data_IF_742463434042
#
_entry.id   IF_742463434042
#
_cell.length_a   1.000
_cell.length_b   1.000
_cell.length_c   1.000
_cell.angle_alpha   90.00
_cell.angle_beta   90.00
_cell.angle_gamma   90.00
#
_symmetry.space_group_name_H-M   'P 1'
#
loop_
_entity.id
_entity.type
_entity.pdbx_description
1 polymer ?
#
# COMPACT_ATOMS: atom_id res chain seq x y z
N UNK A 1 3.77 -29.55 12.81
CA UNK A 1 3.81 -29.19 14.40
C UNK A 1 4.18 -27.26 13.74
N UNK A 2 2.92 -26.75 13.98
CA UNK A 2 3.01 -25.35 13.23
C UNK A 2 3.37 -24.26 14.55
N UNK A 3 4.64 -24.26 14.87
CA UNK A 3 5.57 -22.69 15.04
C UNK A 3 4.80 -22.06 13.82
N UNK A 4 3.59 -21.44 14.54
CA UNK A 4 3.28 -19.88 13.58
C UNK A 4 4.06 -18.72 14.95
N UNK A 5 5.08 -18.64 14.30
CA UNK A 5 5.88 -17.64 14.80
C UNK A 5 5.14 -16.15 15.20
N UNK A 6 4.83 -16.11 16.47
CA UNK A 6 3.99 -14.58 17.22
C UNK A 6 4.53 -13.47 16.12
N UNK A 7 6.04 -13.27 15.71
CA UNK A 7 6.13 -11.98 13.94
C UNK A 7 4.86 -12.20 13.07
N UNK A 8 4.67 -13.13 12.93
CA UNK A 8 3.25 -13.31 11.62
C UNK A 8 1.82 -12.55 11.96
N UNK A 9 1.88 -12.10 13.22
CA UNK A 9 0.37 -11.49 13.86
C UNK A 9 0.16 -10.06 13.21
N UNK A 10 1.67 -9.41 13.76
CA UNK A 10 1.82 -8.20 13.70
C UNK A 10 1.51 -7.09 12.17
N UNK A 11 1.90 -8.47 10.95
CA UNK A 11 1.91 -7.84 9.53
C UNK A 11 1.07 -8.48 8.75
N UNK A 12 -0.48 -8.86 9.36
CA UNK A 12 -1.36 -8.95 8.69
C UNK A 12 -1.78 -8.49 6.91
N UNK A 13 -1.85 -9.05 5.84
CA UNK A 13 -1.83 -7.70 4.49
C UNK A 13 -3.16 -6.60 4.70
N UNK A 14 -3.95 -7.03 5.53
CA UNK A 14 -4.98 -5.51 5.93
C UNK A 14 -4.44 -4.21 6.92
N UNK A 15 -3.91 -5.24 7.70
CA UNK A 15 -3.16 -3.84 8.62
C UNK A 15 -2.54 -2.60 8.50
N UNK A 16 -1.70 -2.28 7.11
CA UNK A 16 -1.16 -1.21 6.59
C UNK A 16 -2.37 -0.24 6.28
N UNK A 17 -3.77 -1.31 5.76
CA UNK A 17 -4.66 -0.54 5.24
C UNK A 17 -5.37 0.74 6.75
N UNK A 18 -5.76 -0.51 7.91
CA UNK A 18 -5.97 0.18 9.04
C UNK A 18 -5.47 0.94 9.43
N UNK A 19 -4.11 0.58 9.27
CA UNK A 19 -3.39 1.51 10.23
C UNK A 19 -3.50 3.15 9.54
N UNK A 20 -3.37 3.05 7.85
CA UNK A 20 -3.46 4.04 7.28
C UNK A 20 -5.15 4.78 8.03
N UNK A 21 -5.85 4.09 7.85
CA UNK A 21 -7.09 4.50 8.59
C UNK A 21 -7.35 5.36 9.80
N UNK A 22 -6.39 4.68 10.77
CA UNK A 22 -6.11 4.92 11.95
C UNK A 22 -5.65 6.55 12.17
N UNK A 23 -4.83 6.53 11.20
CA UNK A 23 -3.51 7.76 11.36
C UNK A 23 -4.51 8.83 10.69
N UNK A 24 -5.52 8.74 9.81
CA UNK A 24 -6.36 10.02 9.10
C UNK A 24 -7.28 10.18 10.12
N UNK A 25 -7.72 8.74 10.61
CA UNK A 25 -8.49 8.99 12.00
C UNK A 25 -8.34 10.25 13.09
N UNK A 26 -6.83 9.76 13.63
CA UNK A 26 -6.57 11.06 14.26
C UNK A 26 -6.01 12.30 14.20
N UNK A 27 -5.52 12.54 12.72
CA UNK A 27 -5.70 13.60 12.16
C UNK A 27 -6.71 14.17 12.20
N UNK A 28 -7.55 13.68 11.96
CA UNK A 28 -8.93 14.70 11.69
C UNK A 28 -9.81 15.02 13.04
N UNK A 29 -9.72 13.78 13.86
CA UNK A 29 -10.51 14.29 15.11
C UNK A 29 -9.71 15.06 16.52
N UNK A 30 -8.43 14.90 16.12
CA UNK A 30 -7.56 15.53 17.43
C UNK A 30 -7.45 17.25 17.32
N UNK A 31 -7.83 17.69 16.14
CA UNK A 31 -7.91 18.81 16.59
C UNK A 31 -9.59 19.53 17.36
N UNK A 32 -10.54 18.52 16.92
CA UNK A 32 -11.54 18.78 18.18
C UNK A 32 -12.11 18.41 19.37
N UNK A 33 -10.71 17.48 19.92
CA UNK A 33 -10.55 17.05 21.11
C UNK A 33 -10.23 18.25 22.06
N UNK A 34 -9.87 19.21 21.43
CA UNK A 34 -9.48 20.93 22.59
C UNK A 34 -8.43 20.08 23.57
N UNK A 35 -7.41 19.23 23.57
CA UNK A 35 -6.41 19.44 24.10
C UNK A 35 -5.43 20.29 24.21
N UNK A 36 -6.00 20.94 22.95
CA UNK A 36 -4.18 21.94 22.57
C UNK A 36 -4.86 23.36 22.48
N UNK A 37 -5.62 23.72 23.59
CA UNK A 37 -6.23 25.02 23.72
C UNK A 37 -6.92 25.56 22.61
N UNK A 38 -8.42 25.60 21.73
CA UNK A 38 -8.75 26.30 21.49
C UNK A 38 -8.77 27.44 20.13
N UNK A 39 -7.44 26.85 19.75
CA UNK A 39 -7.25 28.19 18.31
C UNK A 39 -8.23 26.98 17.49
N UNK A 40 -9.30 27.47 17.22
CA UNK A 40 -9.90 27.57 15.68
C UNK A 40 -8.80 27.89 14.84
N UNK A 41 -8.97 27.07 14.18
CA UNK A 41 -8.33 27.16 12.75
C UNK A 41 -8.98 27.79 12.12
N UNK A 42 -8.94 29.71 12.13
CA UNK A 42 -9.70 30.31 11.45
C UNK A 42 -9.25 30.56 10.03
N UNK A 43 -9.88 30.75 8.58
CA UNK A 43 -9.76 30.67 7.71
C UNK A 43 -9.14 31.92 7.57
N UNK A 44 -7.62 32.11 7.58
CA UNK A 44 -7.42 33.93 7.13
C UNK A 44 -7.55 34.40 5.50
N UNK A 45 -8.92 34.98 5.62
CA UNK A 45 -9.00 35.64 4.41
C UNK A 45 -8.57 36.61 4.06
N UNK A 46 -7.76 36.21 2.95
CA UNK A 46 -6.91 37.17 1.89
C UNK A 46 -7.40 38.28 2.24
N UNK A 47 -6.94 39.96 2.40
CA UNK A 47 -7.98 41.09 2.49
C UNK A 47 -8.17 41.19 0.66
N UNK A 48 -9.44 40.77 0.51
CA UNK A 48 -10.08 42.04 -0.77
C UNK A 48 -11.35 41.52 0.08
N UNK A 49 -11.42 43.02 0.51
CA UNK A 49 -13.13 43.42 1.29
C UNK A 49 -14.35 43.77 -0.14
N UNK A 50 -15.22 43.05 0.26
CA UNK A 50 -16.05 43.42 -0.95
C UNK A 50 -16.44 41.61 -1.74
N UNK A 51 -16.99 40.61 -1.00
CA UNK A 51 -17.81 39.94 -2.30
C UNK A 51 -18.21 39.11 -1.13
N UNK A 52 -19.43 39.10 -0.84
CA UNK A 52 -20.16 37.49 -0.61
C UNK A 52 -19.60 36.22 0.02
N UNK A 53 -20.40 35.91 1.29
CA UNK A 53 -20.46 34.96 1.97
C UNK A 53 -20.17 33.67 1.44
N UNK A 54 -18.98 33.50 1.49
CA UNK A 54 -18.48 31.78 0.82
C UNK A 54 -18.50 31.67 2.41
N UNK A 55 -18.75 30.37 2.79
CA UNK A 55 -18.49 30.17 4.04
C UNK A 55 -17.56 29.10 3.72
N UNK A 56 -16.73 29.57 4.65
CA UNK A 56 -15.20 29.02 4.20
C UNK A 56 -14.63 27.60 4.84
N UNK A 57 -14.95 26.71 4.59
CA UNK A 57 -15.00 25.15 5.16
C UNK A 57 -13.48 24.85 3.97
N UNK A 58 -12.77 25.43 4.95
CA UNK A 58 -11.32 25.47 4.56
C UNK A 58 -10.87 25.75 2.97
N UNK A 59 -9.48 26.72 2.60
CA UNK A 59 -8.37 26.35 2.14
C UNK A 59 -8.03 27.09 3.55
N UNK A 60 -6.73 26.33 3.93
CA UNK A 60 -5.67 26.11 4.83
C UNK A 60 -4.96 26.85 4.20
N UNK A 61 -4.85 28.83 4.38
CA UNK A 61 -3.60 29.57 4.59
C UNK A 61 -2.73 28.90 5.16
N UNK A 62 -1.70 28.92 4.76
CA UNK A 62 -0.62 28.07 6.10
C UNK A 62 -0.84 28.60 7.28
N UNK A 63 -1.60 28.25 8.01
CA UNK A 63 -1.79 28.61 9.43
C UNK A 63 -0.23 28.08 10.14
N UNK A 64 0.12 29.59 10.10
CA UNK A 64 1.49 30.12 11.10
C UNK A 64 1.22 29.39 11.96
N UNK A 65 1.57 28.20 12.39
CA UNK A 65 1.23 27.28 13.44
C UNK A 65 2.61 27.93 14.51
N UNK A 66 2.49 29.16 15.11
CA UNK A 66 3.28 29.34 16.10
C UNK A 66 4.70 28.42 16.10
N UNK A 67 5.34 28.43 15.68
CA UNK A 67 6.42 27.82 14.89
C UNK A 67 6.89 26.55 16.54
N UNK A 68 6.22 25.33 16.43
CA UNK A 68 6.39 24.64 17.76
C UNK A 68 8.06 24.03 16.39
N UNK A 69 8.84 24.52 17.68
CA UNK A 69 9.81 25.24 16.70
C UNK A 69 10.99 24.05 15.88
N UNK A 70 10.54 22.80 16.30
CA UNK A 70 11.27 21.95 15.69
C UNK A 70 10.35 20.63 14.61
N UNK A 71 9.04 20.85 15.03
CA UNK A 71 8.33 20.03 13.80
C UNK A 71 8.34 20.20 12.29
N UNK A 72 7.97 21.65 11.85
CA UNK A 72 7.77 21.99 10.63
C UNK A 72 9.17 21.48 10.17
N UNK A 73 10.53 21.98 10.62
CA UNK A 73 11.81 21.90 9.95
C UNK A 73 11.61 20.46 9.64
N UNK A 74 11.70 19.15 10.64
CA UNK A 74 11.32 18.04 10.23
C UNK A 74 10.46 17.95 9.25
N UNK A 75 9.74 18.21 9.10
CA UNK A 75 8.31 17.94 8.60
C UNK A 75 8.55 18.63 6.94
N UNK A 76 9.60 19.72 6.56
CA UNK A 76 9.99 20.05 5.35
C UNK A 76 11.04 18.87 4.91
N UNK A 77 12.17 18.42 5.86
CA UNK A 77 13.00 17.81 5.40
C UNK A 77 12.45 16.13 5.13
N UNK A 78 11.10 15.75 5.88
CA UNK A 78 10.32 14.68 5.33
C UNK A 78 9.63 14.21 4.59
N UNK A 79 9.14 15.38 3.92
CA UNK A 79 8.72 15.61 2.64
C UNK A 79 9.58 15.88 1.56
N UNK A 80 11.08 16.83 1.82
CA UNK A 80 11.74 17.07 0.89
C UNK A 80 12.05 15.43 0.17
N UNK A 81 12.39 14.51 1.30
CA UNK A 81 12.66 13.33 0.79
C UNK A 81 11.07 12.30 0.10
N UNK A 82 10.49 12.41 0.74
CA UNK A 82 9.24 11.66 0.17
C UNK A 82 8.92 12.63 -1.01
N UNK A 83 8.50 13.61 -0.94
CA UNK A 83 8.49 14.33 -2.47
C UNK A 83 8.95 13.80 -3.45
N UNK A 84 10.57 13.76 -3.42
CA UNK A 84 11.01 13.34 -4.70
C UNK A 84 11.53 11.93 -4.48
N UNK A 85 11.80 10.96 -3.57
CA UNK A 85 12.07 9.97 -3.87
C UNK A 85 10.68 8.79 -3.38
N UNK A 86 9.62 9.19 -2.61
CA UNK A 86 8.65 8.15 -2.10
C UNK A 86 7.69 7.55 -3.11
N UNK A 87 7.46 8.37 -4.46
CA UNK A 87 7.16 7.31 -5.28
C UNK A 87 8.17 5.77 -5.82
N UNK A 88 9.07 5.80 -5.46
CA UNK A 88 10.06 4.98 -5.87
C UNK A 88 10.46 3.83 -4.71
N UNK A 89 9.71 4.16 -3.55
CA UNK A 89 10.16 3.29 -2.22
C UNK A 89 9.70 2.00 -2.78
N UNK A 90 8.20 2.09 -3.16
CA UNK A 90 7.68 0.42 -3.35
C UNK A 90 8.42 -0.04 -4.45
N UNK A 91 9.06 0.26 -5.33
CA UNK A 91 9.81 -0.37 -6.08
C UNK A 91 11.31 -0.67 -5.39
N UNK A 92 11.74 -0.08 -4.54
CA UNK A 92 12.63 -1.03 -3.92
C UNK A 92 12.70 -1.80 -3.25
N UNK A 93 11.51 -2.12 -2.47
CA UNK A 93 10.86 -3.54 -2.09
C UNK A 93 10.87 -4.78 -3.09
N UNK A 94 10.01 -4.22 -4.39
CA UNK A 94 10.22 -5.24 -5.72
C UNK A 94 11.37 -5.46 -5.82
N UNK A 95 12.15 -4.83 -6.40
CA UNK A 95 13.95 -5.14 -6.32
C UNK A 95 14.28 -6.52 -5.80
N UNK A 96 14.31 -6.32 -4.21
CA UNK A 96 14.63 -6.48 -2.84
C UNK A 96 13.83 -7.99 -3.45
N UNK A 97 12.93 -7.87 -3.68
CA UNK A 97 11.73 -9.55 -3.73
C UNK A 97 12.37 -10.31 -5.09
N UNK A 98 12.56 -9.69 -5.78
CA UNK A 98 13.21 -10.49 -7.31
C UNK A 98 14.86 -10.99 -7.06
N UNK A 99 15.27 -9.99 -6.20
CA UNK A 99 16.89 -10.01 -6.07
C UNK A 99 16.75 -11.35 -4.48
N UNK A 100 15.95 -11.75 -3.82
CA UNK A 100 16.08 -12.65 -2.86
C UNK A 100 15.20 -13.68 -3.67
N UNK A 101 14.64 -13.31 -5.01
CA UNK A 101 13.95 -15.04 -5.39
C UNK A 101 12.73 -14.44 -4.75
N UNK A 102 11.83 -13.90 -3.99
CA UNK A 102 10.92 -13.85 -3.40
C UNK A 102 9.35 -14.40 -4.82
N UNK A 103 9.46 -13.25 -5.61
CA UNK A 103 8.50 -13.67 -6.93
C UNK A 103 8.70 -14.83 -7.78
N UNK A 104 10.11 -15.12 -7.70
CA UNK A 104 10.29 -16.66 -8.03
C UNK A 104 9.83 -17.82 -7.12
N UNK A 105 9.62 -18.12 -6.23
CA UNK A 105 9.70 -19.16 -5.21
C UNK A 105 8.13 -19.24 -4.60
N UNK A 106 7.52 -17.61 -4.73
CA UNK A 106 6.00 -17.39 -5.19
C UNK A 106 5.51 -18.40 -6.46
N UNK A 107 6.19 -18.78 -7.37
CA UNK A 107 5.86 -19.39 -8.82
C UNK A 107 5.70 -20.93 -8.29
N UNK A 108 4.12 -20.70 -8.31
CA UNK A 108 4.06 -22.28 -8.04
C UNK A 108 2.86 -22.07 -9.45
N UNK A 109 3.50 -22.86 -10.27
CA UNK A 109 2.14 -23.25 -11.41
C UNK A 109 0.80 -23.04 -11.85
N UNK A 110 0.80 -21.15 -10.85
CA UNK A 110 -0.45 -20.63 -11.44
C UNK A 110 -1.21 -20.75 -12.45
N UNK A 111 -0.09 -20.37 -13.66
CA UNK A 111 -0.84 -20.29 -14.87
C UNK A 111 0.22 -21.04 -15.73
N UNK A 112 -0.51 -21.98 -16.12
CA UNK A 112 -0.39 -23.34 -17.08
C UNK A 112 -0.39 -22.66 -18.93
N UNK A 113 -1.27 -21.26 -18.87
CA UNK A 113 -1.04 -20.66 -19.82
C UNK A 113 -0.06 -19.65 -20.50
N UNK A 114 0.96 -19.54 -19.32
CA UNK A 114 1.98 -18.72 -18.94
C UNK A 114 3.27 -19.52 -18.49
N UNK A 115 4.45 -20.02 -19.55
CA UNK A 115 5.32 -20.61 -18.79
C UNK A 115 6.20 -20.12 -17.97
N UNK A 116 7.39 -21.00 -17.66
CA UNK A 116 8.12 -21.17 -15.93
C UNK A 116 9.05 -19.65 -16.34
N UNK A 117 8.56 -18.64 -16.75
CA UNK A 117 9.12 -16.86 -16.51
C UNK A 117 8.26 -15.94 -16.42
N UNK A 118 6.71 -16.92 -16.63
CA UNK A 118 6.06 -15.60 -16.73
C UNK A 118 5.12 -14.85 -15.61
N UNK A 119 5.19 -15.66 -14.07
CA UNK A 119 4.95 -14.74 -13.26
C UNK A 119 5.30 -14.07 -12.43
N UNK A 120 7.48 -13.64 -13.07
CA UNK A 120 7.96 -12.58 -12.62
C UNK A 120 6.99 -11.04 -13.81
N UNK A 121 6.98 -11.93 -14.81
CA UNK A 121 6.23 -10.84 -15.86
C UNK A 121 4.92 -10.19 -15.65
N UNK A 122 4.10 -11.70 -15.07
CA UNK A 122 2.26 -11.39 -14.81
C UNK A 122 2.70 -10.19 -13.84
N UNK A 123 3.83 -10.58 -12.19
CA UNK A 123 4.05 -9.72 -11.35
C UNK A 123 4.16 -8.45 -11.55
N UNK A 124 4.97 -7.88 -12.82
CA UNK A 124 5.73 -7.02 -13.22
C UNK A 124 5.06 -6.13 -14.03
N UNK A 125 3.91 -6.87 -14.83
CA UNK A 125 2.76 -6.24 -15.64
C UNK A 125 1.52 -5.54 -14.35
N UNK A 126 1.72 -6.05 -13.40
CA UNK A 126 0.27 -5.90 -12.45
C UNK A 126 0.99 -4.70 -11.68
N UNK A 127 2.40 -4.63 -11.56
CA UNK A 127 2.69 -3.36 -10.59
C UNK A 127 3.18 -1.97 -11.42
N UNK A 128 3.30 -2.67 -12.85
CA UNK A 128 3.02 -1.23 -14.16
C UNK A 128 1.68 -0.93 -13.88
N UNK A 129 0.39 -1.67 -14.14
CA UNK A 129 -0.84 -1.25 -14.47
C UNK A 129 -0.58 -0.18 -13.20
N UNK A 130 -0.53 -0.70 -12.42
CA UNK A 130 -0.67 0.00 -11.23
C UNK A 130 0.08 1.23 -11.08
N UNK A 131 1.41 1.33 -11.85
CA UNK A 131 1.65 2.43 -11.77
C UNK A 131 1.15 3.54 -12.70
N UNK A 132 0.78 3.16 -13.92
CA UNK A 132 0.11 3.62 -14.72
C UNK A 132 -1.36 4.19 -14.41
N UNK A 133 -1.86 3.52 -13.71
CA UNK A 133 -3.42 4.05 -12.98
C UNK A 133 -3.05 5.25 -12.09
N UNK A 134 -1.90 5.15 -11.47
CA UNK A 134 -1.44 6.05 -10.14
C UNK A 134 -1.33 7.38 -10.86
N UNK A 135 -0.06 7.09 -12.58
CA UNK A 135 0.16 8.36 -12.98
C UNK A 135 -1.01 9.08 -13.57
N UNK A 136 -2.10 8.32 -14.38
CA UNK A 136 -3.74 8.67 -14.99
C UNK A 136 -4.33 9.20 -14.13
N UNK A 137 -4.40 8.70 -13.02
CA UNK A 137 -5.76 9.40 -11.79
C UNK A 137 -4.97 10.86 -11.10
N UNK A 138 -3.49 10.66 -11.00
CA UNK A 138 -3.15 11.74 -11.00
C UNK A 138 -2.57 12.97 -11.07
N UNK A 139 -2.63 12.52 -12.52
CA UNK A 139 -2.60 13.81 -14.15
C UNK A 139 -4.30 14.55 -13.79
N UNK A 140 -5.06 13.64 -14.01
CA UNK A 140 -6.43 14.00 -13.76
C UNK A 140 -7.01 14.59 -12.44
N UNK A 141 -6.30 14.48 -11.46
CA UNK A 141 -7.04 15.05 -10.18
C UNK A 141 -6.37 16.38 -9.54
N UNK A 142 -5.04 16.40 -9.81
CA UNK A 142 -4.11 16.82 -9.65
C UNK A 142 -4.61 18.49 -9.44
N UNK A 143 -4.85 19.20 -10.68
CA UNK A 143 -5.89 20.07 -10.87
C UNK A 143 -7.20 20.46 -10.11
N UNK A 144 -7.51 19.78 -9.00
CA UNK A 144 -8.76 19.46 -8.16
C UNK A 144 -8.28 19.22 -6.68
N UNK A 145 -6.98 19.57 -6.72
CA UNK A 145 -6.11 18.89 -5.03
C UNK A 145 -6.32 19.80 -4.03
N UNK A 146 -7.53 20.84 -3.75
CA UNK A 146 -8.07 21.64 -3.05
C UNK A 146 -9.39 20.39 -2.51
N UNK A 147 -10.23 20.10 -3.57
CA UNK A 147 -11.47 18.96 -2.97
C UNK A 147 -10.77 17.90 -2.83
N UNK A 148 -9.78 17.37 -3.40
CA UNK A 148 -9.40 15.91 -2.96
C UNK A 148 -7.75 16.04 -2.53
N UNK A 149 -7.23 15.38 -2.41
CA UNK A 149 -6.21 15.20 -1.61
C UNK A 149 -4.91 14.04 -2.64
N UNK A 150 -4.20 14.52 -3.48
CA UNK A 150 -3.53 13.91 -4.25
C UNK A 150 -2.85 13.49 -3.92
N UNK A 151 -1.92 13.68 -2.50
CA UNK A 151 -1.08 12.97 -1.73
C UNK A 151 -1.61 11.39 -0.79
N UNK A 152 -2.80 12.10 -0.13
CA UNK A 152 -3.44 10.77 0.52
C UNK A 152 -3.94 9.49 -0.53
N UNK A 153 -4.26 9.86 -1.84
CA UNK A 153 -4.40 8.63 -2.96
C UNK A 153 -3.05 8.47 -3.06
N UNK A 154 -2.52 9.18 -3.31
CA UNK A 154 -0.88 8.29 -3.64
C UNK A 154 0.00 7.29 -2.44
N UNK A 155 -0.36 8.04 -1.81
CA UNK A 155 -0.07 7.24 -0.19
C UNK A 155 -0.50 5.77 -0.01
N UNK A 156 -1.67 6.08 -0.33
CA UNK A 156 -2.82 4.88 -0.54
C UNK A 156 -2.37 3.58 -1.49
N UNK A 157 -1.94 4.31 -2.34
CA UNK A 157 -1.44 3.54 -3.48
C UNK A 157 -0.11 2.86 -3.74
N UNK A 158 0.80 3.14 -2.50
CA UNK A 158 1.84 2.90 -1.77
C UNK A 158 1.36 1.83 -1.17
N UNK A 159 0.92 2.05 -0.14
CA UNK A 159 0.10 1.22 0.82
C UNK A 159 -0.47 -0.52 0.26
N UNK A 160 -0.96 -0.03 -0.95
CA UNK A 160 -1.63 -0.83 -1.89
C UNK A 160 -0.17 -2.20 -2.29
N UNK A 161 0.58 -1.46 -2.63
CA UNK A 161 1.95 -1.74 -3.42
C UNK A 161 2.31 -2.71 -2.23
N UNK A 162 3.04 -2.43 -0.71
CA UNK A 162 3.53 -3.03 0.78
C UNK A 162 2.88 -4.07 0.80
N UNK A 163 1.28 -4.12 0.95
CA UNK A 163 0.67 -4.97 1.16
C UNK A 163 0.26 -5.99 -0.05
N UNK A 164 0.82 -5.91 -1.16
CA UNK A 164 1.11 -6.97 -2.04
C UNK A 164 2.16 -7.51 -1.84
N UNK A 165 3.29 -6.87 -1.79
CA UNK A 165 4.61 -7.35 -1.45
C UNK A 165 4.68 -8.15 -0.46
N UNK A 166 3.72 -7.63 1.06
CA UNK A 166 4.32 -8.80 2.05
C UNK A 166 3.55 -9.90 1.76
N UNK A 167 1.87 -9.85 1.19
CA UNK A 167 1.17 -11.43 0.44
C UNK A 167 2.10 -12.11 0.13
N UNK A 168 3.03 -11.78 -0.80
CA UNK A 168 4.34 -12.43 -1.61
C UNK A 168 5.31 -13.09 -0.45
N UNK A 169 5.74 -12.38 0.46
CA UNK A 169 6.77 -12.56 1.25
C UNK A 169 6.21 -13.71 2.29
N UNK A 170 4.73 -13.66 2.61
CA UNK A 170 4.20 -14.93 3.58
C UNK A 170 3.72 -15.72 2.68
N UNK A 171 3.40 -15.69 1.67
CA UNK A 171 3.27 -16.87 0.56
C UNK A 171 4.28 -17.76 0.39
N UNK A 172 6.12 -17.13 -0.18
CA UNK A 172 7.00 -17.83 -0.07
C UNK A 172 7.67 -18.74 1.64
N UNK A 173 7.33 -17.74 2.77
CA UNK A 173 7.01 -18.15 3.87
C UNK A 173 6.36 -19.69 4.57
N UNK A 174 5.55 -19.60 3.72
CA UNK A 174 4.46 -21.04 3.31
C UNK A 174 4.82 -21.98 2.83
N UNK A 175 5.37 -21.80 1.51
CA UNK A 175 5.96 -22.59 0.80
C UNK A 175 7.59 -23.10 0.83
N UNK A 176 8.24 -22.31 1.83
CA UNK A 176 9.38 -22.56 1.69
C UNK A 176 9.88 -23.12 3.35
N UNK A 177 9.94 -23.72 3.95
CA UNK A 177 10.55 -23.94 5.23
C UNK A 177 11.78 -23.80 5.56
N UNK A 178 12.95 -23.29 4.58
CA UNK A 178 13.82 -23.40 5.31
C UNK A 178 14.60 -22.40 6.06
N UNK A 179 15.62 -22.56 6.54
CA UNK A 179 16.77 -21.63 7.56
C UNK A 179 16.83 -20.10 6.82
N UNK A 180 17.55 -20.14 5.49
CA UNK A 180 18.23 -19.24 4.94
C UNK A 180 16.94 -18.76 4.78
N UNK A 181 15.24 -18.83 4.29
CA UNK A 181 14.44 -18.20 3.87
C UNK A 181 14.00 -17.33 4.69
N UNK A 182 14.20 -17.40 5.77
CA UNK A 182 13.82 -16.45 7.14
C UNK A 182 15.09 -15.23 7.54
N UNK A 183 16.15 -15.06 7.08
CA UNK A 183 16.54 -13.98 7.24
C UNK A 183 16.29 -12.91 6.38
N UNK A 184 15.67 -13.27 5.05
CA UNK A 184 15.21 -12.52 3.88
C UNK A 184 13.97 -12.37 4.11
N UNK A 185 13.08 -13.18 5.01
CA UNK A 185 11.48 -13.16 5.25
C UNK A 185 11.66 -11.68 6.42
N UNK A 186 12.29 -11.77 7.14
CA UNK A 186 12.41 -10.72 8.54
C UNK A 186 12.73 -9.34 7.77
N UNK A 187 13.67 -9.49 6.76
CA UNK A 187 14.77 -8.01 6.45
C UNK A 187 13.51 -7.47 5.49
N UNK A 188 12.69 -8.43 4.52
CA UNK A 188 11.63 -7.85 4.10
C UNK A 188 10.82 -7.13 4.75
N UNK A 189 9.85 -7.98 5.37
CA UNK A 189 9.00 -7.54 6.80
C UNK A 189 9.61 -6.41 7.57
N UNK A 190 10.79 -6.30 7.93
CA UNK A 190 11.39 -4.78 8.25
C UNK A 190 11.23 -3.74 7.58
N UNK A 191 11.67 -3.64 6.02
CA UNK A 191 11.54 -2.73 5.09
C UNK A 191 10.38 -2.32 4.85
N UNK A 192 9.31 -3.20 4.86
CA UNK A 192 8.08 -2.83 4.81
C UNK A 192 7.42 -2.35 5.98
N UNK A 193 7.66 -2.07 6.98
CA UNK A 193 7.27 -2.02 8.78
C UNK A 193 7.36 -0.41 8.45
N UNK A 194 9.13 -0.40 8.29
CA UNK A 194 9.62 1.46 8.29
C UNK A 194 8.83 1.93 7.53
N UNK A 195 8.71 1.86 5.77
CA UNK A 195 8.03 2.33 4.82
C UNK A 195 6.90 2.58 5.06
N UNK A 196 5.98 1.89 6.06
CA UNK A 196 5.34 1.76 6.37
C UNK A 196 4.79 3.39 7.39
N UNK A 197 5.65 3.15 8.42
CA UNK A 197 6.04 3.96 9.20
C UNK A 197 5.75 5.62 8.60
N UNK A 198 6.70 5.34 7.51
CA UNK A 198 6.97 7.21 7.11
C UNK A 198 5.53 7.00 5.98
N UNK A 199 5.46 6.53 5.50
CA UNK A 199 3.63 7.13 4.93
C UNK A 199 2.53 7.01 5.78
N UNK A 200 2.76 6.63 7.05
CA UNK A 200 1.53 6.66 8.11
C UNK A 200 1.70 8.37 8.61
N UNK A 201 3.20 8.45 8.99
CA UNK A 201 3.67 9.87 9.34
C UNK A 201 3.25 10.93 8.44
N UNK A 202 3.75 10.79 6.88
CA UNK A 202 3.33 11.95 5.90
C UNK A 202 1.70 12.19 5.68
N UNK A 203 0.71 10.55 6.05
CA UNK A 203 -0.53 11.07 5.58
C UNK A 203 -1.20 11.72 6.67
N UNK A 204 -1.05 11.47 8.32
CA UNK A 204 -0.98 12.17 9.21
C UNK A 204 -0.73 13.78 9.00
N UNK A 205 0.18 14.07 8.71
CA UNK A 205 0.69 15.30 8.59
C UNK A 205 0.48 16.23 7.15
N UNK A 206 0.05 15.52 6.21
CA UNK A 206 -0.76 15.77 5.09
C UNK A 206 -2.50 15.88 5.42
N UNK A 207 -2.56 15.21 5.80
CA UNK A 207 -4.13 14.99 6.32
C UNK A 207 -4.53 16.49 7.66
N UNK A 208 -3.69 16.46 8.51
CA UNK A 208 -3.40 17.29 9.45
C UNK A 208 -3.44 18.99 8.88
N UNK A 209 -2.26 19.14 8.39
CA UNK A 209 -1.90 20.47 8.14
C UNK A 209 -2.20 20.87 6.46
N UNK A 210 -2.53 19.75 5.49
CA UNK A 210 -2.72 20.97 4.09
C UNK A 210 -3.93 20.11 3.37
N UNK A 211 -4.99 19.26 3.81
CA UNK A 211 -6.32 19.53 3.55
C UNK A 211 -7.44 19.58 4.91
N UNK A 212 -8.33 19.32 4.32
CA UNK A 212 -9.90 19.19 4.64
C UNK A 212 -10.16 17.68 5.05
N UNK A 213 -10.92 17.65 6.28
CA UNK A 213 -11.73 16.64 6.61
C UNK A 213 -12.06 15.70 5.15
N UNK A 214 -13.16 16.13 4.63
CA UNK A 214 -13.57 15.68 3.28
C UNK A 214 -12.58 15.53 1.95
N UNK A 215 -11.60 16.43 1.50
CA UNK A 215 -10.70 16.16 0.49
C UNK A 215 -10.09 14.73 0.98
N UNK A 216 -9.35 14.60 2.33
CA UNK A 216 -8.40 13.22 2.42
C UNK A 216 -9.48 12.19 2.83
N UNK A 217 -10.55 12.47 3.35
CA UNK A 217 -11.36 11.23 3.37
C UNK A 217 -11.88 10.94 1.80
N UNK A 218 -12.45 11.58 1.08
CA UNK A 218 -12.75 11.12 -0.49
C UNK A 218 -11.49 10.59 -1.37
N UNK A 219 -10.49 11.01 -0.79
CA UNK A 219 -9.01 10.50 -1.76
C UNK A 219 -8.67 9.03 -1.28
N UNK A 220 -9.23 8.36 0.17
CA UNK A 220 -9.25 8.11 0.67
C UNK A 220 -10.03 6.85 0.06
N UNK A 221 -11.61 7.17 0.09
CA UNK A 221 -12.39 6.04 -0.20
C UNK A 221 -12.05 5.91 -2.04
N UNK A 222 -11.39 7.22 -2.92
CA UNK A 222 -11.22 7.09 -4.14
C UNK A 222 -10.25 5.98 -4.39
N UNK A 223 -9.34 5.78 -3.66
CA UNK A 223 -8.27 5.13 -3.18
C UNK A 223 -8.72 3.52 -2.85
N UNK A 224 -9.23 3.12 -2.10
CA UNK A 224 -9.92 2.13 -1.86
C UNK A 224 -10.32 1.29 -2.90
N UNK A 225 -11.32 2.21 -3.64
CA UNK A 225 -11.56 1.34 -4.79
C UNK A 225 -10.84 1.06 -5.85
N UNK A 226 -9.56 1.83 -6.31
CA UNK A 226 -9.22 1.86 -7.15
C UNK A 226 -7.59 1.11 -7.01
N UNK A 227 -7.07 1.38 -5.40
CA UNK A 227 -6.14 0.30 -5.12
C UNK A 227 -6.42 -1.20 -4.55
N UNK A 228 -7.05 -1.05 -3.44
CA UNK A 228 -7.59 -1.91 -2.68
C UNK A 228 -7.81 -3.12 -3.39
N UNK A 229 -9.21 -2.48 -4.35
CA UNK A 229 -9.61 -3.78 -5.07
C UNK A 229 -8.86 -4.52 -5.63
N UNK A 230 -7.85 -4.00 -6.50
CA UNK A 230 -6.77 -4.79 -6.97
C UNK A 230 -5.90 -5.28 -5.99
N UNK A 231 -5.46 -4.99 -5.02
CA UNK A 231 -4.87 -5.83 -3.98
C UNK A 231 -5.44 -6.74 -3.48
N UNK A 232 -6.19 -6.69 -3.12
CA UNK A 232 -7.87 -8.08 -2.86
C UNK A 232 -7.63 -8.78 -4.12
N UNK A 233 -7.90 -8.48 -5.47
CA UNK A 233 -7.75 -9.61 -6.34
C UNK A 233 -6.28 -10.16 -6.39
N UNK A 234 -5.22 -9.80 -6.07
CA UNK A 234 -3.84 -9.95 -5.75
C UNK A 234 -3.96 -10.77 -5.02
N UNK A 235 -4.21 -10.66 -3.63
CA UNK A 235 -4.15 -11.58 -2.54
C UNK A 235 -4.71 -12.72 -2.37
N UNK A 236 -5.92 -12.62 -3.37
CA UNK A 236 -6.50 -14.02 -3.75
C UNK A 236 -5.89 -14.44 -5.23
N UNK A 237 -5.36 -14.47 -5.60
CA UNK A 237 -5.01 -15.12 -6.97
C UNK A 237 -3.53 -15.87 -6.10
N UNK A 238 -2.95 -15.10 -5.24
CA UNK A 238 -1.73 -15.65 -4.07
C UNK A 238 -2.20 -16.69 -3.61
N UNK A 239 -3.31 -16.78 -2.70
CA UNK A 239 -4.06 -17.84 -1.56
C UNK A 239 -4.64 -19.14 -2.78
N UNK A 240 -5.02 -19.11 -3.63
CA UNK A 240 -5.42 -20.12 -4.85
C UNK A 240 -4.37 -20.76 -6.03
N UNK A 241 -2.81 -20.38 -5.54
CA UNK A 241 -2.00 -20.85 -6.12
C UNK A 241 -1.58 -22.42 -5.92
N UNK A 242 -1.63 -22.55 -4.23
CA UNK A 242 -1.23 -24.16 -3.92
C UNK A 242 -2.19 -24.86 -4.07
N UNK A 243 -3.80 -24.51 -3.80
CA UNK A 243 -4.95 -25.64 -4.47
C UNK A 243 -4.91 -26.16 -5.80
N UNK A 244 -4.84 -25.11 -7.02
CA UNK A 244 -4.62 -25.60 -8.30
C UNK A 244 -3.44 -26.52 -8.80
N UNK A 245 -2.48 -25.89 -7.79
CA UNK A 245 -1.24 -26.93 -7.81
C UNK A 245 -1.79 -28.97 -7.67
N UNK A 246 -2.19 -28.52 -6.55
CA UNK A 246 -2.75 -29.65 -6.07
C UNK A 246 -3.70 -30.60 -6.84
N UNK A 247 -4.59 -29.96 -7.56
CA UNK A 247 -5.58 -30.61 -8.17
C UNK A 247 -4.64 -30.82 -9.59
N UNK A 248 -3.86 -30.47 -10.16
CA UNK A 248 -3.60 -30.56 -11.77
C UNK A 248 -2.51 -31.74 -11.57
N UNK A 249 -1.69 -32.19 -10.49
CA UNK A 249 -0.99 -32.98 -9.99
C UNK A 249 -1.63 -34.36 -9.89
N UNK A 250 -2.86 -34.17 -9.30
CA UNK A 250 -3.50 -35.30 -8.89
C UNK A 250 -4.10 -36.34 -10.60
N UNK A 251 -4.75 -34.97 -11.80
CA UNK A 251 -5.23 -35.13 -12.42
C UNK A 251 -4.07 -36.33 -13.58
N UNK A 252 -2.88 -35.28 -13.43
CA UNK A 252 -1.76 -35.96 -14.14
C UNK A 252 -1.08 -37.34 -13.77
N UNK A 253 -1.26 -37.46 -12.66
CA UNK A 253 -0.96 -38.97 -11.96
C UNK A 253 -2.37 -39.77 -12.25
N UNK A 254 -3.73 -39.47 -12.21
CA UNK A 254 -4.95 -40.46 -12.98
C UNK A 254 -4.40 -40.57 -14.60
N UNK A 255 -4.05 -39.97 -15.41
CA UNK A 255 -4.10 -40.11 -16.47
C UNK A 255 -2.77 -40.99 -16.55
N UNK A 256 -2.07 -40.85 -15.87
CA UNK A 256 -0.81 -41.57 -16.28
C UNK A 256 -1.12 -43.22 -15.89
N UNK A 257 -1.82 -43.22 -14.75
CA UNK A 257 -2.00 -44.47 -14.44
C UNK A 257 -3.49 -45.55 -15.26
N UNK A 258 -3.90 -44.50 -15.91
CA UNK A 258 -4.74 -45.25 -17.25
C UNK A 258 -4.38 -45.39 -18.40
N UNK A 259 -2.99 -44.87 -18.56
CA UNK A 259 -2.38 -45.11 -19.49
C UNK A 259 -1.66 -46.64 -19.65
N UNK A 260 -1.18 -47.33 -18.36
CA UNK A 260 -0.21 -48.23 -17.79
C UNK A 260 -1.24 -49.31 -17.79
N UNK A 261 -2.58 -49.03 -17.29
CA UNK A 261 -3.07 -50.53 -17.08
C UNK A 261 -3.52 -51.00 -18.31
N UNK A 262 -3.85 -50.60 -19.89
CA UNK A 262 -4.03 -51.25 -20.91
C UNK A 262 -3.56 -51.67 -21.99
N UNK A 263 -1.90 -51.93 -21.55
CA UNK A 263 -0.89 -52.58 -22.27
C UNK A 263 -1.13 -54.31 -21.50
N UNK A 264 -1.75 -55.20 -21.30
CA UNK A 264 -1.92 -56.85 -21.67
C UNK A 264 -3.00 -57.16 -22.42
N UNK A 265 -2.78 -57.31 -23.48
CA UNK A 265 -2.96 -58.41 -24.53
C UNK A 265 -2.10 -58.79 -25.92
#
# INVERSE_FOLDING_TARGET
MAYRSTCTWCLHPPLPLLLLVAALLVATVFPYLGFLGGSSMQCMQGGRRNHSEFTCQRPIGHATVEQTWWLPRIADQVNGVISGEGPMLPYLLLVIQICTGTVNQTDADLCTWCGRGSWLLFALMWWLSLTGLRIVIFICVHPYNYYFSDHIFLLSSMVAQIQMSLAMTFQRQESNAGSDTQLWFCLECLLASVMLVFILFEAFITSWLYHTLLASWLALLASLVCFQLMTYIWVRILQRAPALKTEGCRKLMEDDACEHGGSKA
#
